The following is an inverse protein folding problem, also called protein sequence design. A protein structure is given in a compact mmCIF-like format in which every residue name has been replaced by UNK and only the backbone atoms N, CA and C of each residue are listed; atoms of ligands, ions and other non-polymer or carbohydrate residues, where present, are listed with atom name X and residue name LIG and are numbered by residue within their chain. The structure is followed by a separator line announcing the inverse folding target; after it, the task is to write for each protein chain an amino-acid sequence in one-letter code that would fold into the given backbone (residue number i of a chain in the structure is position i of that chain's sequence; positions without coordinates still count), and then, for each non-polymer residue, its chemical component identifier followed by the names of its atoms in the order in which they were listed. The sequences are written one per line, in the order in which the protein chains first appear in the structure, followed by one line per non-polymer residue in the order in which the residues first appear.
data_IF_671939742791
#
_entry.id   IF_671939742791
#
_cell.length_a   1.000
_cell.length_b   1.000
_cell.length_c   1.000
_cell.angle_alpha   90.00
_cell.angle_beta   90.00
_cell.angle_gamma   90.00
#
_symmetry.space_group_name_H-M   'P 1'
#
loop_
_entity.id
_entity.type
_entity.pdbx_description
1 polymer ?
#
# COMPACT_ATOMS: atom_id res chain seq x y z
N UNK A 1 -14.81 26.41 -0.17
CA UNK A 1 -13.65 26.01 -1.22
C UNK A 1 -12.55 25.07 -0.58
N UNK A 2 -12.26 23.81 -1.20
CA UNK A 2 -11.84 22.79 -0.86
C UNK A 2 -10.38 23.21 0.05
N UNK A 3 -9.71 23.51 -0.58
CA UNK A 3 -8.13 23.97 0.26
C UNK A 3 -8.32 24.66 1.57
N UNK A 4 -9.16 25.46 1.75
CA UNK A 4 -9.64 26.20 3.15
C UNK A 4 -9.97 24.94 4.60
N UNK A 5 -10.95 24.06 3.31
CA UNK A 5 -11.14 22.60 4.78
C UNK A 5 -9.48 22.16 4.98
N UNK A 6 -8.61 21.58 3.91
CA UNK A 6 -7.97 21.06 4.52
C UNK A 6 -6.48 21.81 4.70
N UNK A 7 -6.71 23.36 5.06
CA UNK A 7 -5.56 24.10 5.91
C UNK A 7 -6.55 24.31 7.29
N UNK A 8 -7.18 24.17 7.38
CA UNK A 8 -8.28 24.62 9.30
C UNK A 8 -7.60 23.11 9.78
N UNK A 9 -7.29 21.98 8.93
CA UNK A 9 -6.88 20.58 10.04
C UNK A 9 -6.20 20.86 11.24
N UNK A 10 -6.32 20.82 12.34
CA UNK A 10 -5.10 20.54 12.92
C UNK A 10 -4.05 19.48 13.03
N UNK A 11 -2.78 19.73 13.35
CA UNK A 11 -1.93 18.42 13.03
C UNK A 11 -2.34 17.11 13.34
N UNK A 12 -2.83 16.62 14.55
CA UNK A 12 -3.29 15.41 14.90
C UNK A 12 -4.55 14.69 13.87
N UNK A 13 -5.24 15.93 13.56
CA UNK A 13 -6.37 15.65 12.53
C UNK A 13 -6.18 15.10 11.16
N UNK A 14 -5.06 16.13 10.62
CA UNK A 14 -4.21 16.01 9.53
C UNK A 14 -3.58 14.86 9.07
N UNK A 15 -2.49 14.39 10.60
CA UNK A 15 -2.38 13.39 10.31
C UNK A 15 -3.46 11.54 10.76
N UNK A 16 -4.07 11.96 11.46
CA UNK A 16 -5.37 10.33 11.45
C UNK A 16 -5.78 10.67 9.79
N UNK A 17 -6.23 11.85 9.37
CA UNK A 17 -7.05 12.03 8.11
C UNK A 17 -6.07 11.16 7.12
N UNK A 18 -4.72 12.04 6.97
CA UNK A 18 -3.98 11.40 6.14
C UNK A 18 -3.85 9.47 5.88
N UNK A 19 -3.82 9.00 7.98
CA UNK A 19 -3.40 7.84 7.84
C UNK A 19 -4.83 6.79 6.90
N UNK A 20 -5.98 7.32 7.48
CA UNK A 20 -6.73 6.94 6.38
C UNK A 20 -6.74 6.82 5.11
N UNK A 21 -6.79 8.14 4.83
CA UNK A 21 -6.46 8.01 3.36
C UNK A 21 -5.32 7.06 2.69
N UNK A 22 -4.53 6.83 2.78
CA UNK A 22 -3.23 6.19 1.78
C UNK A 22 -3.77 5.03 2.49
N UNK A 23 -4.46 4.30 3.68
CA UNK A 23 -5.26 3.20 3.67
C UNK A 23 -5.68 2.62 2.26
N UNK A 24 -6.33 3.60 2.47
CA UNK A 24 -7.92 3.41 1.10
C UNK A 24 -7.11 3.54 0.06
N UNK A 25 -6.50 4.23 -0.69
CA UNK A 25 -5.11 4.34 -1.96
C UNK A 25 -4.62 3.17 -2.12
N UNK A 26 -4.17 2.37 -0.70
CA UNK A 26 -3.22 1.48 -0.90
C UNK A 26 -4.35 -0.06 -1.37
N UNK A 27 -5.80 -0.21 -0.77
CA UNK A 27 -6.51 -0.67 -0.63
C UNK A 27 -6.70 -0.84 -2.23
N UNK A 28 -6.92 0.14 -2.57
CA UNK A 28 -7.56 0.77 -4.25
C UNK A 28 -6.59 -0.28 -5.56
N UNK A 29 -4.92 -0.01 -4.62
CA UNK A 29 -3.79 -0.46 -5.63
C UNK A 29 -3.99 -2.27 -5.59
N UNK A 30 -4.41 -2.70 -4.29
CA UNK A 30 -3.97 -3.95 -4.28
C UNK A 30 -5.36 -4.80 -5.19
N UNK A 31 -6.64 -4.33 -4.64
CA UNK A 31 -7.88 -4.70 -5.70
C UNK A 31 -7.98 -4.70 -7.11
N UNK A 32 -6.99 -3.77 -7.57
CA UNK A 32 -6.72 -3.59 -8.94
C UNK A 32 -5.87 -5.29 -9.27
N UNK A 33 -4.96 -5.56 -8.40
CA UNK A 33 -4.12 -6.37 -9.02
C UNK A 33 -5.64 -8.06 -8.45
N UNK A 34 -6.22 -7.77 -7.63
CA UNK A 34 -7.10 -8.80 -7.53
C UNK A 34 -7.91 -8.89 -8.65
N UNK A 35 -8.27 -8.41 -9.96
CA UNK A 35 -8.80 -8.41 -10.77
C UNK A 35 -7.82 -8.70 -12.06
N UNK A 36 -8.66 -9.69 -13.00
CA UNK A 36 -7.56 -9.81 -14.57
C UNK A 36 -8.51 -9.06 -15.50
N UNK A 37 -9.93 -8.76 -15.28
CA UNK A 37 -10.52 -8.02 -16.44
C UNK A 37 -10.31 -6.10 -15.75
N UNK A 38 -10.05 -5.25 -17.01
CA UNK A 38 -10.22 -3.88 -17.19
C UNK A 38 -11.41 -3.37 -15.90
N UNK A 39 -12.50 -3.97 -16.39
CA UNK A 39 -13.58 -2.86 -15.86
C UNK A 39 -13.95 -3.17 -13.92
N UNK A 40 -13.13 -4.95 -14.08
CA UNK A 40 -12.83 -5.34 -12.42
C UNK A 40 -11.65 -4.07 -11.50
N UNK A 41 -10.60 -3.60 -12.31
CA UNK A 41 -9.52 -2.94 -11.91
C UNK A 41 -9.97 -1.40 -11.65
N UNK A 42 -10.93 -0.76 -12.63
CA UNK A 42 -11.40 0.64 -12.55
C UNK A 42 -12.37 0.20 -11.77
N UNK A 43 -13.70 -0.70 -10.97
CA UNK A 43 -14.18 -0.71 -9.79
C UNK A 43 -13.46 -0.81 -9.04
N UNK A 44 -12.53 -1.66 -8.83
CA UNK A 44 -11.49 -1.95 -7.56
C UNK A 44 -10.97 -0.55 -7.14
N UNK A 45 -10.49 0.39 -7.85
CA UNK A 45 -9.87 1.60 -8.11
C UNK A 45 -10.96 2.82 -7.22
N UNK A 46 -11.51 2.34 -7.84
CA UNK A 46 -13.31 3.71 -7.98
C UNK A 46 -13.49 3.59 -6.51
N UNK A 47 -13.78 2.92 -6.33
CA UNK A 47 -15.02 2.68 -4.84
C UNK A 47 -13.71 3.38 -3.69
N UNK A 48 -12.80 2.33 -3.82
CA UNK A 48 -11.62 3.22 -2.32
C UNK A 48 -11.28 4.85 -2.48
N UNK A 49 -11.29 4.89 -3.89
CA UNK A 49 -10.86 6.32 -4.32
C UNK A 49 -11.85 7.29 -3.83
N UNK A 50 -13.04 7.22 -4.52
CA UNK A 50 -14.43 8.01 -4.17
C UNK A 50 -15.04 8.03 -2.30
N UNK A 51 -14.63 7.02 -1.78
CA UNK A 51 -15.21 6.54 -0.16
C UNK A 51 -13.82 8.11 0.58
N UNK A 52 -12.58 8.35 -0.07
CA UNK A 52 -11.60 9.02 0.85
C UNK A 52 -11.82 10.43 0.40
N UNK A 53 -12.11 10.48 -0.74
CA UNK A 53 -12.80 12.07 -1.73
C UNK A 53 -14.05 12.43 -0.54
N UNK A 54 -14.73 11.45 -0.45
CA UNK A 54 -16.51 11.88 0.06
C UNK A 54 -15.97 11.88 1.33
N UNK A 55 -15.05 11.43 2.32
CA UNK A 55 -14.70 11.63 4.15
C UNK A 55 -14.11 12.37 3.73
N UNK A 56 -13.40 13.31 2.94
CA UNK A 56 -12.69 13.87 3.15
C UNK A 56 -11.28 14.26 3.31
N UNK A 57 -10.86 13.02 3.43
CA UNK A 57 -9.36 12.58 3.83
C UNK A 57 -8.25 13.67 3.87
N UNK A 58 -7.09 13.23 3.93
CA UNK A 58 -5.84 14.49 3.85
C UNK A 58 -5.15 13.46 2.71
N UNK A 59 -5.13 13.94 1.43
CA UNK A 59 -4.21 13.27 0.38
C UNK A 59 -3.15 14.24 0.30
N UNK A 60 -1.90 13.95 0.29
CA UNK A 60 -0.41 14.21 0.37
C UNK A 60 -0.56 15.11 -1.02
N UNK A 61 -0.53 14.25 -2.20
CA UNK A 61 -0.26 14.27 -3.40
C UNK A 61 -1.26 14.92 -4.38
N UNK A 62 -2.91 14.87 -3.66
CA UNK A 62 -3.98 15.97 -4.15
C UNK A 62 -4.01 16.80 -3.62
N UNK A 63 -3.20 17.39 -2.41
CA UNK A 63 -2.71 18.45 -1.39
C UNK A 63 -1.97 19.73 -2.23
N UNK A 64 -0.99 18.48 -2.94
CA UNK A 64 0.33 19.23 -3.49
C UNK A 64 -0.17 20.11 -5.01
N UNK A 65 -1.13 19.60 -5.54
CA UNK A 65 -2.11 20.82 -6.55
C UNK A 65 -3.35 21.38 -6.06
N UNK A 66 -4.27 21.55 -4.95
CA UNK A 66 -5.29 21.84 -4.56
C UNK A 66 -4.51 23.10 -3.47
N UNK A 67 -3.62 23.20 -2.79
CA UNK A 67 -3.33 23.86 -2.24
C UNK A 67 -2.64 25.23 -2.68
N UNK A 68 -2.01 24.68 -3.43
CA UNK A 68 -0.69 25.97 -4.64
C UNK A 68 -1.90 26.50 -5.31
N UNK A 69 -2.77 25.53 -6.14
CA UNK A 69 -3.75 26.50 -6.88
C UNK A 69 -4.23 27.32 -6.31
N UNK A 70 -4.88 27.08 -5.12
CA UNK A 70 -5.77 28.39 -4.28
C UNK A 70 -4.76 29.31 -3.66
N UNK A 71 -2.95 29.04 -3.55
CA UNK A 71 -2.24 30.43 -3.11
C UNK A 71 -1.81 31.17 -4.45
N UNK A 72 -2.17 30.65 -5.76
CA UNK A 72 -2.10 30.98 -6.43
C UNK A 72 -3.29 32.48 -6.86
N UNK A 73 -4.42 31.73 -6.67
CA UNK A 73 -5.54 32.59 -6.58
C UNK A 73 -5.09 33.46 -5.48
N UNK A 74 -4.34 33.75 -4.29
CA UNK A 74 -4.52 34.96 -3.74
C UNK A 74 -4.90 34.31 -1.98
N UNK A 75 -5.75 33.05 -2.32
CA UNK A 75 -6.50 32.62 -1.04
C UNK A 75 -5.36 32.34 0.22
N UNK A 76 -4.42 31.66 0.14
CA UNK A 76 -3.56 31.54 1.53
C UNK A 76 -2.29 31.48 1.02
N UNK A 77 -1.40 30.93 2.15
CA UNK A 77 -0.15 31.37 2.25
C UNK A 77 0.98 29.95 1.74
N UNK A 78 2.44 29.82 1.46
CA UNK A 78 2.73 28.88 1.12
C UNK A 78 3.58 28.48 2.61
N UNK A 79 3.53 29.56 3.87
CA UNK A 79 3.84 28.82 5.29
C UNK A 79 2.09 27.89 6.06
N UNK A 80 1.14 28.28 5.44
CA UNK A 80 -0.08 27.15 6.03
C UNK A 80 0.18 25.87 5.08
N UNK A 81 0.62 26.14 3.67
CA UNK A 81 1.18 24.71 2.95
C UNK A 81 1.82 23.87 3.59
N UNK A 82 2.89 24.38 4.27
CA UNK A 82 4.12 23.23 4.41
C UNK A 82 3.52 23.26 5.65
N UNK A 83 3.13 23.54 7.05
CA UNK A 83 2.52 23.62 7.79
C UNK A 83 1.15 21.91 7.84
N UNK A 84 0.47 22.03 6.60
CA UNK A 84 -0.39 21.47 6.43
C UNK A 84 0.50 20.17 5.85
N UNK A 85 1.49 20.18 5.28
CA UNK A 85 2.01 18.98 3.86
C UNK A 85 2.59 18.17 5.41
N UNK A 86 3.39 18.60 6.34
CA UNK A 86 4.18 18.08 7.18
C UNK A 86 3.33 16.43 7.76
N UNK A 87 2.02 16.69 8.70
CA UNK A 87 1.25 15.58 9.43
C UNK A 87 0.81 15.16 8.15
N UNK A 88 0.43 15.79 6.72
CA UNK A 88 -0.54 15.00 5.80
C UNK A 88 0.23 13.97 5.39
N UNK A 89 1.81 14.07 5.30
CA UNK A 89 2.90 12.96 4.48
C UNK A 89 3.02 11.85 5.45
N UNK A 90 3.21 12.64 6.74
CA UNK A 90 3.56 11.61 8.08
C UNK A 90 2.22 10.27 7.59
N UNK A 91 1.24 10.88 8.08
CA UNK A 91 0.22 10.56 8.16
C UNK A 91 -0.24 9.31 6.65
N UNK A 92 0.25 9.99 5.86
CA UNK A 92 -0.15 8.99 4.77
C UNK A 92 0.94 7.62 4.48
N UNK A 93 2.45 8.08 4.84
CA UNK A 93 3.60 7.38 4.72
C UNK A 93 2.85 5.86 5.89
N UNK A 94 2.54 6.96 6.64
CA UNK A 94 2.33 6.13 8.09
C UNK A 94 1.18 4.90 8.23
N UNK A 95 0.45 5.40 7.33
CA UNK A 95 -0.95 4.52 6.72
C UNK A 95 -0.51 3.68 5.60
N UNK A 96 0.22 3.73 4.28
CA UNK A 96 0.47 3.05 3.85
C UNK A 96 2.10 1.75 4.40
N UNK A 97 2.19 2.15 5.51
CA UNK A 97 3.69 1.33 5.53
C UNK A 97 2.94 0.66 6.50
N UNK A 98 2.55 1.19 7.89
CA UNK A 98 1.95 0.26 9.08
C UNK A 98 0.52 -0.69 8.53
N UNK A 99 -0.09 -0.22 7.78
CA UNK A 99 -1.50 -0.75 7.50
C UNK A 99 -1.55 -2.02 6.44
N UNK A 100 -0.87 -1.52 5.49
CA UNK A 100 -0.86 -1.95 4.48
C UNK A 100 0.44 -3.07 3.98
N UNK A 101 1.55 -2.43 3.99
CA UNK A 101 3.09 -2.89 3.36
C UNK A 101 3.45 -4.07 5.04
N UNK A 102 3.73 -3.57 5.96
CA UNK A 102 3.61 -4.47 7.03
C UNK A 102 2.93 -5.82 7.28
N UNK A 103 1.44 -5.46 7.07
CA UNK A 103 0.18 -6.24 7.08
C UNK A 103 0.38 -7.38 5.70
N UNK A 104 1.09 -6.80 4.47
CA UNK A 104 1.26 -7.65 3.31
C UNK A 104 2.74 -8.32 3.98
N UNK A 105 3.52 -7.81 4.44
CA UNK A 105 4.64 -8.75 4.67
C UNK A 105 4.78 -9.64 5.99
N UNK A 106 3.64 -9.71 7.04
CA UNK A 106 3.44 -10.93 7.50
C UNK A 106 2.46 -11.70 7.11
N UNK A 107 1.79 -11.51 6.35
CA UNK A 107 0.68 -12.62 5.21
C UNK A 107 1.51 -12.94 4.09
N UNK A 108 2.71 -12.18 3.73
CA UNK A 108 2.71 -13.16 2.20
C UNK A 108 4.70 -13.57 2.44
N UNK A 109 5.26 -12.73 2.96
CA UNK A 109 6.47 -12.46 2.80
C UNK A 109 7.04 -13.16 4.19
N UNK A 110 6.53 -13.07 5.30
CA UNK A 110 6.99 -13.83 6.27
C UNK A 110 7.23 -15.59 6.29
N UNK A 111 7.84 -16.07 4.93
CA UNK A 111 7.80 -17.24 5.15
C UNK A 111 8.66 -18.32 6.62
N UNK A 112 8.22 -19.30 7.33
CA UNK A 112 9.12 -20.26 7.81
C UNK A 112 10.53 -20.26 6.88
N UNK A 113 11.44 -20.35 7.54
CA UNK A 113 12.18 -20.97 7.04
C UNK A 113 12.14 -22.65 5.93
N UNK A 114 12.45 -22.40 4.74
CA UNK A 114 12.03 -23.70 3.98
C UNK A 114 13.06 -24.66 4.98
N UNK A 115 12.07 -25.59 5.50
CA UNK A 115 12.69 -26.63 5.87
C UNK A 115 13.65 -27.52 5.64
N UNK A 116 14.64 -27.43 5.32
CA UNK A 116 16.10 -28.36 4.58
C UNK A 116 15.52 -29.88 5.03
N UNK A 117 14.87 -30.24 4.00
CA UNK A 117 14.32 -31.64 4.42
C UNK A 117 15.70 -32.27 3.55
N UNK A 118 16.49 -33.09 4.99
CA UNK A 118 17.82 -33.80 4.56
C UNK A 118 17.53 -34.90 2.95
N UNK A 119 18.17 -34.28 2.13
CA UNK A 119 18.62 -35.30 0.55
C UNK A 119 18.13 -36.12 1.32
N UNK A 120 17.50 -37.11 1.96
CA UNK A 120 17.71 -38.55 1.81
C UNK A 120 18.67 -39.35 0.59
N UNK A 121 19.31 -39.34 0.59
CA UNK A 121 20.27 -40.22 -1.22
C UNK A 121 19.97 -41.95 -0.76
N UNK A 122 18.92 -42.25 -1.76
CA UNK A 122 18.09 -43.28 -1.81
C UNK A 122 19.39 -43.61 -2.59
N UNK A 123 20.28 -44.35 -2.06
CA UNK A 123 21.28 -45.20 -2.82
C UNK A 123 20.97 -46.34 -3.96
N UNK A 124 20.92 -45.86 -4.82
CA UNK A 124 20.18 -46.69 -6.09
C UNK A 124 20.83 -48.17 -5.47
N UNK A 125 20.07 -49.18 -5.41
CA UNK A 125 20.66 -50.33 -4.99
C UNK A 125 21.30 -51.10 -6.46
N UNK A 126 22.96 -50.99 -6.05
CA UNK A 126 23.73 -51.75 -7.26
C UNK A 126 23.29 -52.71 -8.28
N UNK A 127 23.25 -52.38 -9.13
CA UNK A 127 22.78 -53.09 -10.52
C UNK A 127 23.57 -54.32 -10.42
N UNK A 128 22.81 -55.54 -9.66
CA UNK A 128 23.53 -56.68 -9.83
C UNK A 128 24.36 -57.19 -11.19
N UNK A 129 25.56 -57.60 -11.47
CA UNK A 129 25.74 -58.04 -12.87
C UNK A 129 25.31 -58.84 -12.94
N UNK A 130 24.63 -58.56 -14.20
CA UNK A 130 23.72 -59.93 -15.36
C UNK A 130 24.41 -61.08 -15.32
N UNK A 131 25.52 -61.51 -15.26
CA UNK A 131 26.38 -62.37 -14.79
C UNK A 131 26.07 -63.59 -13.62
N UNK A 132 25.00 -62.93 -12.61
CA UNK A 132 24.64 -63.75 -11.81
C UNK A 132 23.72 -64.82 -12.06
N UNK A 133 23.10 -64.80 -12.89
CA UNK A 133 21.92 -65.55 -13.52
C UNK A 133 22.26 -67.05 -14.12
N UNK A 134 23.70 -67.68 -14.15
CA UNK A 134 23.93 -68.62 -14.80
C UNK A 134 24.79 -69.55 -14.09
N UNK A 135 24.12 -69.87 -12.89
CA UNK A 135 24.53 -70.71 -12.00
C UNK A 135 23.62 -71.87 -11.60
#
# INVERSE_FOLDING_TARGET
DMAGHKLHDGFLQAFISGIGCNWLVALAVWLSYASDTMSGKVLGIWFPTMAFVAIGFQHVVANMFLIPAAIFEGHYSWGQYIMNFIPVWLGNLTGGALFVAAAYWMVYLRKEKPEVKPIVQTAEPEARPMWSKQA
#
